data_IF_059826786904
#
_entry.id   IF_059826786904
#
_cell.length_a   1.000
_cell.length_b   1.000
_cell.length_c   1.000
_cell.angle_alpha   90.00
_cell.angle_beta   90.00
_cell.angle_gamma   90.00
#
_symmetry.space_group_name_H-M   'P 1'
#
loop_
_entity.id
_entity.type
_entity.pdbx_description
1 polymer ?
#
# COMPACT_ATOMS: atom_id res chain seq x y z
N UNK A 1 1.00 8.49 -4.50
CA UNK A 1 1.30 8.22 -5.90
C UNK A 1 0.52 8.68 -6.71
N UNK A 2 0.78 9.50 -7.99
CA UNK A 2 0.07 10.34 -9.04
C UNK A 2 -1.33 9.45 -9.37
N UNK A 3 -2.59 9.96 -9.39
CA UNK A 3 -3.82 9.18 -9.84
C UNK A 3 -4.84 9.76 -11.31
N UNK A 4 -3.97 10.81 -11.71
CA UNK A 4 -4.23 11.26 -13.09
C UNK A 4 -4.29 10.28 -14.12
N UNK A 5 -4.63 10.43 -15.13
CA UNK A 5 -4.85 10.14 -16.87
C UNK A 5 -3.67 9.89 -17.27
N UNK A 6 -3.11 11.05 -17.49
CA UNK A 6 -2.15 11.25 -18.31
C UNK A 6 -0.44 10.19 -17.38
N UNK A 7 0.33 10.00 -18.48
CA UNK A 7 1.29 8.94 -17.77
C UNK A 7 2.73 10.03 -16.92
N UNK A 8 2.68 11.08 -17.29
CA UNK A 8 3.07 11.68 -15.85
C UNK A 8 3.03 12.08 -14.99
N UNK A 9 1.29 12.02 -14.48
CA UNK A 9 0.68 12.75 -13.62
C UNK A 9 0.51 11.19 -12.70
N UNK A 10 0.33 10.04 -13.13
CA UNK A 10 0.27 8.23 -12.31
C UNK A 10 1.67 8.60 -11.44
N UNK A 11 2.71 9.23 -11.99
CA UNK A 11 4.05 8.34 -11.40
C UNK A 11 4.42 9.96 -10.49
N UNK A 12 3.70 11.21 -10.12
CA UNK A 12 3.76 12.30 -9.38
C UNK A 12 3.86 11.74 -8.20
N UNK A 13 4.82 12.38 -7.27
CA UNK A 13 4.44 11.88 -5.84
C UNK A 13 3.65 13.67 -5.51
N UNK A 14 2.57 13.35 -4.73
CA UNK A 14 1.66 14.08 -4.38
C UNK A 14 1.30 13.87 -3.13
N UNK A 15 1.32 14.91 -2.15
CA UNK A 15 0.89 15.15 -0.65
C UNK A 15 -0.36 14.19 -0.62
N UNK A 16 -0.56 13.35 0.34
CA UNK A 16 -1.48 13.00 -0.09
C UNK A 16 -2.89 13.35 1.47
N UNK A 17 -4.20 13.67 1.27
CA UNK A 17 -4.94 14.12 1.76
C UNK A 17 -6.04 12.59 2.36
N UNK A 18 -6.21 11.94 3.64
CA UNK A 18 -6.91 11.08 4.21
C UNK A 18 -7.52 10.22 3.47
N UNK A 19 -8.64 11.34 2.85
CA UNK A 19 -9.28 10.67 2.22
C UNK A 19 -9.48 10.54 0.54
N UNK A 20 -8.03 10.74 0.25
CA UNK A 20 -7.60 11.11 -1.51
C UNK A 20 -7.48 9.74 -2.35
N UNK A 21 -7.62 9.52 -3.64
CA UNK A 21 -7.15 8.18 -4.18
C UNK A 21 -5.78 7.92 -3.94
N UNK A 22 -5.93 6.40 -3.66
CA UNK A 22 -4.09 5.85 -3.90
C UNK A 22 -4.34 5.14 -4.67
N UNK A 23 -2.67 4.55 -4.60
CA UNK A 23 -1.85 3.73 -6.38
C UNK A 23 -1.28 3.52 -6.14
N UNK A 24 -0.80 2.05 -6.61
CA UNK A 24 0.82 1.99 -6.35
C UNK A 24 1.88 2.94 -7.61
N UNK A 25 2.72 3.37 -6.38
CA UNK A 25 3.74 3.92 -6.98
C UNK A 25 4.59 3.09 -8.08
N UNK A 26 4.55 2.28 -8.31
CA UNK A 26 5.61 1.53 -9.75
C UNK A 26 4.60 0.27 -9.58
N UNK A 27 4.68 0.09 -10.91
CA UNK A 27 3.36 -1.26 -11.56
C UNK A 27 3.96 -2.78 -11.23
N UNK A 28 3.03 -3.74 -11.25
CA UNK A 28 3.01 -4.68 -10.74
C UNK A 28 3.24 -5.53 -11.89
N UNK A 29 3.98 -6.53 -11.97
CA UNK A 29 4.10 -7.48 -12.90
C UNK A 29 2.59 -8.40 -12.99
N UNK A 30 1.80 -8.91 -13.77
CA UNK A 30 1.40 -9.89 -14.30
C UNK A 30 1.61 -10.83 -15.65
N UNK A 31 1.18 -11.72 -15.36
CA UNK A 31 1.36 -12.87 -16.56
C UNK A 31 1.31 -11.92 -18.32
N UNK A 32 -0.05 -10.87 -18.30
CA UNK A 32 -0.12 -10.05 -19.28
C UNK A 32 0.56 -8.98 -19.45
N UNK A 33 1.35 -8.23 -18.19
CA UNK A 33 2.51 -7.98 -18.59
C UNK A 33 1.80 -6.85 -17.11
N UNK A 34 2.24 -5.58 -17.04
CA UNK A 34 2.39 -4.16 -16.09
C UNK A 34 1.06 -4.33 -16.04
N UNK A 35 0.70 -3.72 -14.46
CA UNK A 35 -0.52 -3.20 -14.23
C UNK A 35 0.00 -2.09 -13.32
N UNK A 36 -0.87 -1.08 -13.34
CA UNK A 36 -1.33 0.03 -11.78
C UNK A 36 -2.42 -0.39 -11.13
N UNK A 37 -2.70 -0.15 -9.91
CA UNK A 37 -3.54 -0.57 -9.03
C UNK A 37 -4.19 0.55 -8.60
N UNK A 38 -5.23 1.16 -8.13
CA UNK A 38 -5.60 2.42 -7.72
C UNK A 38 -6.91 1.89 -6.53
N UNK A 39 -6.90 2.62 -5.68
CA UNK A 39 -8.08 2.60 -4.80
C UNK A 39 -9.09 4.09 -4.86
N UNK A 40 -9.73 4.39 -4.86
CA UNK A 40 -10.57 5.59 -4.90
C UNK A 40 -11.85 5.59 -3.98
N UNK A 41 -11.96 6.60 -3.43
CA UNK A 41 -13.17 7.02 -2.18
C UNK A 41 -14.69 6.44 -3.21
N UNK A 42 -15.83 5.74 -3.10
CA UNK A 42 -16.80 6.05 -3.62
C UNK A 42 -17.36 7.15 -2.70
N UNK A 43 -18.42 7.92 -3.74
CA UNK A 43 -18.72 9.38 -3.79
C UNK A 43 -19.66 8.84 -2.30
N UNK A 44 -20.62 8.27 -2.05
CA UNK A 44 -21.80 8.23 -1.10
C UNK A 44 -21.30 7.92 0.36
N UNK A 45 -19.96 7.16 0.08
CA UNK A 45 -19.52 6.63 2.09
C UNK A 45 -18.16 6.56 1.59
N UNK A 46 -17.67 7.34 2.70
CA UNK A 46 -16.53 7.41 3.75
C UNK A 46 -15.43 5.89 3.51
N UNK A 47 -16.11 4.93 4.28
CA UNK A 47 -15.69 3.62 4.51
C UNK A 47 -15.68 2.90 3.10
N UNK A 48 -16.07 2.88 1.98
CA UNK A 48 -16.48 2.32 0.56
C UNK A 48 -15.38 3.13 -0.62
N UNK A 49 -14.29 2.04 -0.69
CA UNK A 49 -13.38 2.58 -2.01
C UNK A 49 -13.89 1.43 -3.39
N UNK A 50 -13.69 1.73 -4.43
CA UNK A 50 -13.60 1.01 -5.60
C UNK A 50 -12.06 1.22 -5.70
N UNK A 51 -12.22 -0.39 -6.60
CA UNK A 51 -10.33 -1.14 -6.40
C UNK A 51 -10.33 -1.00 -8.25
N UNK A 52 -9.70 -0.33 -8.93
CA UNK A 52 -9.16 0.02 -10.12
C UNK A 52 -8.13 -0.57 -10.60
N UNK A 53 -7.94 -1.23 -11.73
CA UNK A 53 -6.48 -1.60 -12.50
C UNK A 53 -5.88 -0.43 -13.82
N UNK A 54 -5.15 -0.59 -14.33
CA UNK A 54 -4.62 0.09 -15.30
C UNK A 54 -3.28 -0.28 -15.96
N UNK A 55 -3.18 0.08 -17.51
CA UNK A 55 -2.10 -0.56 -18.06
C UNK A 55 -1.27 0.99 -17.91
N UNK A 56 0.04 1.11 -17.78
CA UNK A 56 0.52 2.04 -17.64
C UNK A 56 0.50 3.41 -18.15
N UNK A 57 -0.19 3.04 -19.42
CA UNK A 57 -0.48 4.34 -20.43
C UNK A 57 -1.99 4.14 -20.85
N UNK A 58 -2.72 2.99 -19.88
CA UNK A 58 -4.10 2.80 -20.37
C UNK A 58 -5.23 3.48 -19.64
N UNK A 59 -6.51 3.50 -19.95
CA UNK A 59 -7.82 3.61 -19.13
C UNK A 59 -7.77 2.94 -17.44
N UNK A 60 -8.29 3.53 -16.79
CA UNK A 60 -9.06 2.65 -15.22
C UNK A 60 -9.78 2.05 -15.49
N UNK A 61 -10.22 0.57 -15.44
CA UNK A 61 -11.02 -0.17 -14.99
C UNK A 61 -11.57 -1.00 -13.57
N UNK A 62 -12.55 -0.56 -13.14
CA UNK A 62 -12.89 -0.77 -12.32
C UNK A 62 -13.46 -2.65 -12.01
N UNK A 63 -12.87 -2.99 -10.84
CA UNK A 63 -12.37 -4.77 -11.06
C UNK A 63 -13.55 -4.99 -9.28
N UNK A 64 -13.38 -4.29 -8.61
CA UNK A 64 -13.74 -4.54 -7.07
C UNK A 64 -13.83 -3.19 -6.21
N UNK A 65 -14.51 -3.83 -4.51
CA UNK A 65 -14.88 -2.45 -4.18
C UNK A 65 -14.30 -3.13 -2.56
N UNK A 66 -13.60 -2.23 -2.27
CA UNK A 66 -13.19 -2.30 -0.52
C UNK A 66 -13.78 -1.40 0.31
N UNK A 67 -14.58 -2.50 1.54
CA UNK A 67 -15.05 -1.53 3.06
C UNK A 67 -13.95 -1.52 3.66
N UNK A 68 -14.36 -0.60 4.58
CA UNK A 68 -13.40 -0.49 5.91
C UNK A 68 -14.62 -0.70 6.71
N UNK A 69 -14.37 -1.70 7.93
CA UNK A 69 -15.05 -2.09 9.19
C UNK A 69 -14.43 -1.51 10.27
N UNK A 70 -14.66 -0.72 11.31
CA UNK A 70 -14.23 0.22 12.24
C UNK A 70 -14.03 -1.11 13.57
N UNK A 71 -13.95 -2.46 13.17
CA UNK A 71 -14.12 -3.61 13.99
C UNK A 71 -12.46 -3.84 14.60
N UNK A 72 -12.06 -4.05 15.95
CA UNK A 72 -10.91 -4.20 16.18
C UNK A 72 -10.35 -5.77 16.18
N UNK A 73 -9.83 -5.98 15.42
CA UNK A 73 -8.99 -7.30 14.94
C UNK A 73 -7.38 -6.71 15.16
N UNK A 74 -6.97 -7.67 15.54
CA UNK A 74 -5.43 -7.84 16.17
C UNK A 74 -4.69 -7.31 14.79
N UNK A 75 -3.90 -6.79 15.11
CA UNK A 75 -3.00 -6.17 13.84
C UNK A 75 -2.09 -7.79 13.08
N UNK A 76 -2.45 -7.99 11.98
CA UNK A 76 -1.89 -9.25 11.36
C UNK A 76 -0.61 -8.43 11.01
N UNK A 77 0.50 -9.57 10.82
CA UNK A 77 1.46 -9.24 10.29
C UNK A 77 1.65 -9.21 8.89
N UNK A 78 1.86 -8.05 7.97
CA UNK A 78 1.52 -7.89 6.52
C UNK A 78 2.79 -7.70 5.82
N UNK A 79 2.78 -8.90 5.00
CA UNK A 79 4.18 -8.84 4.13
C UNK A 79 3.99 -8.16 2.80
N UNK A 80 3.95 -7.00 2.61
CA UNK A 80 3.61 -6.63 0.71
C UNK A 80 4.45 -7.48 -0.19
N UNK A 81 5.53 -7.90 0.05
CA UNK A 81 6.60 -8.38 -1.09
C UNK A 81 6.16 -10.14 -1.13
N UNK A 82 5.61 -10.85 -0.19
CA UNK A 82 5.98 -12.38 0.10
C UNK A 82 4.63 -12.48 -0.14
N UNK A 83 3.47 -11.71 0.12
CA UNK A 83 1.83 -11.89 0.64
C UNK A 83 1.06 -11.68 -0.57
N UNK A 84 1.83 -11.66 -1.67
CA UNK A 84 1.36 -10.67 -3.08
C UNK A 84 0.00 -12.08 -3.36
N UNK A 85 -1.06 -11.30 -4.06
CA UNK A 85 -2.24 -12.19 -4.68
C UNK A 85 -1.35 -12.81 -5.42
N UNK A 86 -2.15 -14.26 -6.09
CA UNK A 86 -1.66 -15.01 -7.36
C UNK A 86 -1.97 -14.36 -8.73
N UNK A 87 -0.88 -14.28 -9.21
CA UNK A 87 -0.73 -13.55 -10.61
C UNK A 87 -0.06 -12.23 -10.39
N UNK A 88 0.08 -11.92 -9.37
CA UNK A 88 0.43 -10.36 -9.37
C UNK A 88 2.27 -10.68 -8.54
N UNK A 89 3.34 -10.04 -9.12
CA UNK A 89 4.60 -10.13 -8.54
C UNK A 89 5.03 -8.55 -8.62
N UNK A 90 6.09 -8.11 -8.42
CA UNK A 90 6.94 -7.36 -8.38
C UNK A 90 7.88 -7.54 -9.35
N UNK A 91 8.44 -6.28 -9.89
CA UNK A 91 9.74 -6.63 -10.19
C UNK A 91 10.93 -6.94 -9.96
N UNK A 92 11.26 -7.38 -10.12
CA UNK A 92 12.95 -7.97 -9.67
C UNK A 92 13.49 -6.83 -8.87
N UNK A 93 13.75 -6.03 -9.55
CA UNK A 93 14.61 -4.90 -9.63
C UNK A 93 14.27 -4.09 -8.27
N UNK A 94 12.56 -3.70 -8.12
CA UNK A 94 11.90 -3.75 -7.18
C UNK A 94 11.93 -3.74 -5.78
N UNK A 95 12.33 -5.28 -5.81
CA UNK A 95 11.48 -6.26 -4.83
C UNK A 95 13.19 -6.39 -4.09
N UNK A 96 14.56 -6.21 -5.25
CA UNK A 96 15.60 -5.89 -4.50
C UNK A 96 15.41 -4.78 -3.65
N UNK A 97 15.25 -3.74 -4.11
CA UNK A 97 15.49 -2.21 -3.34
C UNK A 97 14.35 -2.21 -2.04
N UNK A 98 13.44 -2.67 -2.40
CA UNK A 98 12.20 -2.72 -1.37
C UNK A 98 12.43 -3.68 0.03
N UNK A 99 12.90 -5.18 -0.58
CA UNK A 99 13.32 -5.86 0.79
C UNK A 99 13.69 -5.60 2.15
N UNK A 100 14.71 -4.91 2.23
CA UNK A 100 16.18 -4.75 2.87
C UNK A 100 15.30 -3.63 3.84
N UNK A 101 14.67 -2.77 3.38
CA UNK A 101 13.57 -1.89 4.05
C UNK A 101 12.88 -2.24 5.05
N UNK A 102 11.60 -3.38 4.35
CA UNK A 102 10.48 -4.32 4.89
C UNK A 102 11.15 -5.18 5.79
N UNK A 103 12.02 -5.81 5.35
CA UNK A 103 12.95 -6.44 6.87
C UNK A 103 12.78 -5.94 8.06
N UNK A 104 13.78 -4.60 7.83
CA UNK A 104 13.92 -4.09 9.15
C UNK A 104 12.72 -3.33 9.98
N UNK A 105 11.55 -2.91 9.24
CA UNK A 105 10.37 -1.92 9.66
C UNK A 105 9.86 -3.63 10.15
N UNK A 106 9.89 -4.90 9.70
CA UNK A 106 8.93 -5.58 10.61
C UNK A 106 9.72 -6.03 11.66
N UNK A 107 11.59 -6.22 11.72
CA UNK A 107 11.90 -6.10 12.90
C UNK A 107 11.67 -5.29 14.22
N UNK A 108 11.59 -4.19 13.53
CA UNK A 108 11.58 -2.74 15.06
C UNK A 108 9.78 -2.87 15.18
N UNK A 109 8.71 -3.75 14.48
CA UNK A 109 7.39 -3.60 15.18
C UNK A 109 7.34 -5.26 16.02
N UNK A 110 8.41 -6.08 15.60
CA UNK A 110 8.58 -7.07 16.62
C UNK A 110 9.26 -7.16 17.93
N UNK A 111 10.32 -6.02 17.95
CA UNK A 111 10.63 -5.11 19.22
C UNK A 111 9.84 -4.99 20.12
N UNK A 112 9.59 -5.86 21.76
CA UNK A 112 8.46 -5.15 22.24
C UNK A 112 9.28 -3.70 22.71
N UNK A 113 8.15 -2.87 23.01
CA UNK A 113 8.46 -1.38 23.02
C UNK A 113 9.45 -1.65 24.71
N UNK A 114 10.71 -0.92 24.63
CA UNK A 114 11.34 -1.36 26.15
C UNK A 114 10.88 -0.87 27.09
N UNK A 115 10.77 -1.08 28.42
CA UNK A 115 10.02 -0.73 29.58
C UNK A 115 10.56 0.37 29.95
N UNK A 116 9.65 1.03 30.76
CA UNK A 116 10.10 2.56 31.06
C UNK A 116 11.36 2.39 32.20
N UNK A 117 12.04 3.46 31.99
CA UNK A 117 13.29 2.81 33.17
C UNK A 117 12.18 3.32 34.14
N UNK A 118 12.13 2.65 35.10
CA UNK A 118 11.95 2.98 36.97
C UNK A 118 13.01 4.20 37.46
N UNK A 119 13.13 5.77 36.92
CA UNK A 119 13.87 6.27 37.44
C UNK A 119 13.97 6.06 39.02
N UNK A 120 14.82 5.91 39.58
CA UNK A 120 15.18 5.69 41.00
C UNK A 120 15.03 6.66 41.94
N UNK A 121 13.95 6.74 42.74
CA UNK A 121 14.17 7.98 43.87
C UNK A 121 15.69 7.83 44.32
N UNK A 122 16.20 9.45 44.57
CA UNK A 122 17.14 9.41 45.25
C UNK A 122 16.96 10.03 46.59
N UNK A 123 16.70 9.77 47.83
CA UNK A 123 16.67 10.52 48.85
C UNK A 123 17.07 11.71 49.22
#
# INVERSE_FOLDING_TARGET
AGTGSGILTRYALVPRRRDGVCSTLLPMRTPTGAVLLRASPAPADNATWHLSWARPAGTWHTFGRLTLHADAVPPTPFDPINGLPTGLSQYDVVARLRNPAYIRAAMQRSSPAGSPHHAAELD
#
